data_IF_459857802192
#
_entry.id   IF_459857802192
#
_cell.length_a   1.000
_cell.length_b   1.000
_cell.length_c   1.000
_cell.angle_alpha   90.00
_cell.angle_beta   90.00
_cell.angle_gamma   90.00
#
_symmetry.space_group_name_H-M   'P 1'
#
loop_
_entity.id
_entity.type
_entity.pdbx_description
1 polymer ?
#
# COMPACT_ATOMS: atom_id res chain seq x y z
N UNK A 1 9.61 20.11 -12.69
CA UNK A 1 10.38 18.90 -11.95
C UNK A 1 8.78 17.75 -11.86
N UNK A 2 7.97 16.75 -11.97
CA UNK A 2 6.82 16.41 -11.67
C UNK A 2 6.83 16.33 -10.19
N UNK A 3 5.38 16.71 -9.69
CA UNK A 3 5.39 16.81 -8.01
C UNK A 3 4.71 15.75 -7.52
N UNK A 4 4.87 14.64 -7.07
CA UNK A 4 3.89 13.73 -6.59
C UNK A 4 3.57 13.74 -5.44
N UNK A 5 2.39 13.08 -4.87
CA UNK A 5 1.59 12.75 -3.72
C UNK A 5 2.19 11.30 -3.38
N UNK A 6 2.13 11.15 -2.23
CA UNK A 6 2.57 9.64 -1.83
C UNK A 6 1.48 9.40 -0.51
N UNK A 7 1.08 7.90 -0.52
CA UNK A 7 0.14 7.21 0.27
C UNK A 7 0.37 5.98 0.24
N UNK A 8 0.71 5.73 1.96
CA UNK A 8 0.91 4.37 2.67
C UNK A 8 -0.25 3.42 3.16
N UNK A 9 0.18 2.50 2.55
CA UNK A 9 -1.21 1.34 2.82
C UNK A 9 -0.26 0.17 4.03
N UNK A 10 -0.84 -0.40 4.85
CA UNK A 10 0.06 -1.61 5.30
C UNK A 10 -1.37 -2.36 5.68
N UNK A 11 -1.27 -4.41 4.96
CA UNK A 11 -2.04 -4.99 5.62
C UNK A 11 -1.44 -5.99 6.22
N UNK A 12 -1.97 -6.72 7.68
CA UNK A 12 -1.46 -7.99 8.09
C UNK A 12 -2.05 -8.84 7.29
N UNK A 13 -1.22 -9.67 6.51
CA UNK A 13 -1.73 -11.02 5.94
C UNK A 13 -1.87 -12.08 7.34
N UNK A 14 -3.55 -12.40 7.25
CA UNK A 14 -3.59 -13.27 7.82
C UNK A 14 -4.31 -14.19 7.45
N UNK A 15 -4.22 -15.34 6.63
CA UNK A 15 -4.48 -16.18 5.41
C UNK A 15 -5.80 -16.62 5.79
N UNK A 16 -6.45 -15.37 5.41
CA UNK A 16 -8.06 -15.76 5.13
C UNK A 16 -8.53 -15.80 3.44
N UNK A 17 -9.08 -16.28 3.42
CA UNK A 17 -9.76 -16.34 1.80
C UNK A 17 -10.31 -15.08 1.39
N UNK A 18 -10.79 -14.43 2.50
CA UNK A 18 -11.78 -12.99 2.56
C UNK A 18 -11.15 -12.34 2.55
N UNK A 19 -9.62 -12.00 3.21
CA UNK A 19 -8.63 -11.02 3.20
C UNK A 19 -8.39 -10.88 1.71
N UNK A 20 -8.17 -11.80 0.79
CA UNK A 20 -7.35 -11.71 -0.17
C UNK A 20 -8.38 -10.82 -1.14
N UNK A 21 -9.55 -11.31 -1.39
CA UNK A 21 -10.81 -10.15 -1.80
C UNK A 21 -10.77 -8.91 -1.32
N UNK A 22 -10.87 -8.80 -0.34
CA UNK A 22 -10.62 -7.42 0.48
C UNK A 22 -9.39 -6.52 -0.05
N UNK A 23 -8.32 -6.91 0.01
CA UNK A 23 -7.37 -6.38 -0.35
C UNK A 23 -7.18 -5.89 -1.65
N UNK A 24 -7.40 -7.11 -2.86
CA UNK A 24 -7.53 -6.68 -4.44
C UNK A 24 -8.41 -5.38 -4.49
N UNK A 25 -9.73 -5.72 -3.51
CA UNK A 25 -10.73 -4.64 -3.98
C UNK A 25 -10.51 -3.39 -3.57
N UNK A 26 -9.33 -3.03 -2.67
CA UNK A 26 -8.71 -2.06 -2.04
C UNK A 26 -7.58 -0.97 -3.19
N UNK A 27 -6.98 -2.36 -3.79
CA UNK A 27 -6.28 -2.06 -4.27
C UNK A 27 -6.62 -1.73 -5.68
N UNK A 28 -7.80 -2.02 -6.37
CA UNK A 28 -8.33 -1.88 -7.44
C UNK A 28 -9.24 -0.20 -7.33
N UNK A 29 -9.95 -0.19 -6.00
CA UNK A 29 -10.27 1.18 -5.86
C UNK A 29 -9.21 2.36 -5.81
N UNK A 30 -7.90 2.16 -5.12
CA UNK A 30 -6.70 3.34 -5.63
C UNK A 30 -6.36 3.14 -6.54
N UNK A 31 -6.40 2.27 -7.82
CA UNK A 31 -6.09 2.28 -9.15
C UNK A 31 -7.14 3.34 -9.95
N UNK A 32 -8.44 3.56 -9.51
CA UNK A 32 -9.34 3.83 -10.02
C UNK A 32 -9.31 5.09 -9.40
N UNK A 33 -9.02 5.68 -8.12
CA UNK A 33 -8.72 7.10 -7.77
C UNK A 33 -7.47 7.62 -8.41
N UNK A 34 -6.68 6.98 -9.33
CA UNK A 34 -5.43 7.51 -10.13
C UNK A 34 -4.33 7.43 -8.91
N UNK A 35 -4.54 6.68 -8.18
CA UNK A 35 -3.08 5.89 -7.47
C UNK A 35 -2.13 5.10 -8.45
N UNK A 36 -0.96 5.21 -8.43
CA UNK A 36 -0.32 4.29 -8.99
C UNK A 36 0.95 3.57 -7.72
N UNK A 37 0.63 1.94 -8.39
CA UNK A 37 1.53 1.48 -7.06
C UNK A 37 3.32 1.63 -7.37
N UNK A 38 3.48 2.52 -6.53
CA UNK A 38 5.16 3.02 -6.52
C UNK A 38 6.41 1.64 -5.65
N UNK A 39 6.19 1.05 -4.53
CA UNK A 39 6.51 0.29 -4.35
C UNK A 39 5.69 -0.76 -3.25
N UNK A 40 5.99 -2.45 -3.03
CA UNK A 40 5.62 -2.94 -2.08
C UNK A 40 6.71 -3.63 -1.67
N UNK A 41 6.61 -4.00 0.24
CA UNK A 41 7.56 -4.96 0.63
C UNK A 41 6.97 -5.18 1.73
N UNK A 42 6.91 -6.39 1.99
CA UNK A 42 6.88 -7.47 3.19
C UNK A 42 7.50 -7.44 4.23
N UNK A 43 7.55 -6.68 5.79
CA UNK A 43 8.29 -6.56 6.84
C UNK A 43 7.99 -7.70 7.66
N UNK A 44 8.28 -8.60 7.85
CA UNK A 44 8.78 -9.56 8.99
C UNK A 44 8.48 -9.10 10.45
N UNK A 45 7.47 -9.63 11.15
CA UNK A 45 7.59 -8.57 12.58
C UNK A 45 8.38 -9.72 13.24
N UNK A 46 9.64 -9.11 13.81
CA UNK A 46 10.28 -9.11 14.45
C UNK A 46 9.85 -9.36 16.08
N UNK A 47 9.24 -10.39 16.39
CA UNK A 47 8.60 -10.79 17.66
C UNK A 47 10.02 -10.13 18.69
N UNK A 48 9.51 -9.39 19.50
CA UNK A 48 10.92 -8.78 20.64
C UNK A 48 10.60 -9.83 21.91
N UNK A 49 10.51 -11.12 21.56
CA UNK A 49 10.35 -12.13 22.77
C UNK A 49 11.23 -13.14 21.96
N UNK A 50 11.78 -13.38 23.15
CA UNK A 50 12.92 -14.98 22.55
C UNK A 50 12.02 -16.18 22.30
N UNK A 51 11.10 -16.12 22.71
CA UNK A 51 10.11 -17.31 21.94
C UNK A 51 8.54 -16.79 20.53
N UNK A 52 9.23 -15.66 20.16
CA UNK A 52 8.00 -15.46 18.98
C UNK A 52 8.60 -15.94 17.90
N UNK A 53 7.38 -17.03 17.66
CA UNK A 53 7.96 -17.74 15.92
C UNK A 53 7.86 -16.62 15.08
N UNK A 54 9.03 -16.75 14.38
CA UNK A 54 9.38 -15.96 13.26
C UNK A 54 8.42 -16.22 12.22
N UNK A 55 7.78 -15.40 12.07
CA UNK A 55 7.04 -15.86 10.29
C UNK A 55 5.21 -16.29 10.52
N UNK A 56 4.95 -16.07 11.73
CA UNK A 56 3.64 -15.94 11.77
C UNK A 56 2.53 -14.58 11.60
N UNK A 57 3.68 -13.41 11.44
CA UNK A 57 2.50 -12.35 10.79
C UNK A 57 3.57 -11.52 10.15
N UNK A 58 3.24 -11.61 8.80
CA UNK A 58 3.71 -10.87 7.75
C UNK A 58 3.22 -9.58 7.68
N UNK A 59 3.43 -8.26 7.36
CA UNK A 59 2.81 -7.25 7.65
C UNK A 59 3.49 -6.87 6.23
N UNK A 60 2.54 -6.37 5.06
CA UNK A 60 2.71 -5.98 3.57
C UNK A 60 2.68 -4.44 3.69
N UNK A 61 3.63 -3.67 3.38
CA UNK A 61 3.08 -2.15 3.12
C UNK A 61 3.40 -1.74 1.87
N UNK A 62 2.13 -0.94 1.04
CA UNK A 62 2.13 -0.58 0.16
C UNK A 62 2.38 1.03 -0.23
N UNK A 63 3.13 1.52 -0.84
CA UNK A 63 3.22 3.14 -1.14
C UNK A 63 2.52 2.77 -2.40
N UNK A 64 2.17 4.20 -2.62
CA UNK A 64 1.46 4.69 -3.66
C UNK A 64 1.71 6.14 -4.07
N UNK A 65 1.91 6.40 -4.87
CA UNK A 65 2.16 7.73 -5.44
C UNK A 65 1.15 8.13 -6.44
N UNK A 66 0.68 9.45 -6.06
CA UNK A 66 0.23 9.90 -7.81
C UNK A 66 0.31 11.41 -8.00
N UNK A 67 0.24 11.58 -9.11
CA UNK A 67 1.16 13.26 -9.99
C UNK A 67 -0.10 14.07 -9.37
N UNK A 68 0.79 15.40 -8.70
CA UNK A 68 0.04 16.64 -8.34
C UNK A 68 -0.32 16.98 -9.85
N UNK A 69 -1.72 17.32 -10.36
CA UNK A 69 -1.95 18.19 -10.93
C UNK A 69 -1.70 19.73 -10.57
N UNK A 70 -0.44 20.28 -11.55
CA UNK A 70 0.03 21.67 -11.07
C UNK A 70 -0.52 22.45 -11.86
N UNK A 71 -1.92 23.09 -11.01
CA UNK A 71 -3.05 24.27 -11.86
C UNK A 71 -2.12 25.10 -12.41
N UNK A 72 -1.30 24.91 -13.46
CA UNK A 72 -1.02 25.85 -14.83
C UNK A 72 -1.66 24.94 -15.99
N UNK A 73 -2.82 25.46 -15.91
CA UNK A 73 -3.36 25.50 -17.60
C UNK A 73 -4.92 25.47 -17.81
N UNK A 74 -6.09 25.88 -16.71
CA UNK A 74 -7.00 25.77 -17.15
C UNK A 74 -7.10 27.37 -17.54
N UNK A 75 -6.61 28.36 -18.04
CA UNK A 75 -7.13 29.44 -18.39
C UNK A 75 -6.55 29.62 -20.30
N UNK A 76 -7.27 29.19 -21.21
CA UNK A 76 -6.82 30.14 -22.69
C UNK A 76 -7.92 29.53 -23.15
#
# INVERSE_FOLDING_TARGET
MEEFEYKIMSDDSKETDRQDTLLADRLNKYGKDGWELAAAFACPYIGSSQYSLIGLAQKITFIFKRRLLSEKGAHE
#
